data_IF_103120482745
#
_entry.id   IF_103120482745
#
_cell.length_a   1.000
_cell.length_b   1.000
_cell.length_c   1.000
_cell.angle_alpha   90.00
_cell.angle_beta   90.00
_cell.angle_gamma   90.00
#
_symmetry.space_group_name_H-M   'P 1'
#
loop_
_entity.id
_entity.type
_entity.pdbx_description
1 polymer ?
#
# COMPACT_ATOMS: atom_id res chain seq x y z
N UNK A 1 38.24 -0.14 -61.11
CA UNK A 1 38.52 0.55 -60.28
C UNK A 1 37.17 1.75 -59.67
N UNK A 2 36.31 1.49 -58.23
CA UNK A 2 35.82 2.27 -57.92
C UNK A 2 34.85 1.80 -56.55
N UNK A 3 35.39 2.19 -55.58
CA UNK A 3 35.48 2.05 -54.34
C UNK A 3 33.72 2.18 -53.58
N UNK A 4 33.15 1.47 -52.85
CA UNK A 4 32.20 1.41 -52.15
C UNK A 4 32.20 2.82 -50.88
N UNK A 5 31.04 3.38 -50.86
CA UNK A 5 30.52 3.73 -50.36
C UNK A 5 29.36 3.84 -48.78
N UNK A 6 29.90 3.03 -47.84
CA UNK A 6 29.03 2.72 -46.50
C UNK A 6 27.83 4.08 -45.88
N UNK A 7 26.42 3.60 -46.42
CA UNK A 7 25.61 4.26 -45.26
C UNK A 7 26.09 4.29 -43.97
N UNK A 8 26.24 5.27 -43.24
CA UNK A 8 26.10 5.59 -41.94
C UNK A 8 24.94 5.57 -41.43
N UNK A 9 24.64 5.03 -40.01
CA UNK A 9 23.75 4.25 -39.61
C UNK A 9 23.64 5.73 -38.19
N UNK A 10 22.53 6.40 -38.33
CA UNK A 10 22.03 7.50 -37.95
C UNK A 10 21.95 7.00 -36.23
N UNK A 11 22.90 6.06 -35.31
CA UNK A 11 22.50 6.05 -33.80
C UNK A 11 23.76 6.41 -33.38
N UNK A 12 24.48 7.36 -32.93
CA UNK A 12 25.26 7.78 -32.12
C UNK A 12 25.65 9.24 -31.94
N UNK A 13 24.62 9.70 -30.57
CA UNK A 13 25.27 10.28 -29.93
C UNK A 13 24.48 10.64 -28.47
N UNK A 14 23.98 9.77 -27.89
CA UNK A 14 23.18 10.45 -26.53
C UNK A 14 24.50 10.26 -25.48
N UNK A 15 25.19 11.09 -24.87
CA UNK A 15 25.84 11.14 -23.81
C UNK A 15 25.39 10.94 -23.08
N UNK A 16 25.92 10.23 -21.45
CA UNK A 16 25.53 10.10 -20.79
C UNK A 16 24.74 11.13 -19.85
N UNK A 17 25.17 12.15 -19.88
CA UNK A 17 23.97 13.52 -19.70
C UNK A 17 23.14 13.27 -20.53
N UNK A 18 22.60 13.48 -21.63
CA UNK A 18 21.12 13.02 -21.85
C UNK A 18 20.40 11.39 -21.97
N UNK A 19 20.93 10.87 -21.34
CA UNK A 19 20.55 9.45 -20.94
C UNK A 19 20.41 9.91 -19.75
N UNK A 20 20.90 10.78 -18.80
CA UNK A 20 20.22 10.79 -17.35
C UNK A 20 19.17 11.63 -17.26
N UNK A 21 18.93 12.80 -18.45
CA UNK A 21 18.04 13.46 -18.27
C UNK A 21 16.74 12.93 -19.25
N UNK A 22 16.36 11.78 -20.22
CA UNK A 22 15.95 11.30 -20.59
C UNK A 22 14.86 10.19 -19.53
N UNK A 23 16.20 9.34 -19.08
CA UNK A 23 15.74 8.55 -17.84
C UNK A 23 14.97 9.38 -16.63
N UNK A 24 15.60 10.78 -16.37
CA UNK A 24 15.14 11.55 -16.17
C UNK A 24 13.91 11.97 -15.37
N UNK A 25 13.49 11.74 -16.61
CA UNK A 25 12.34 12.54 -17.46
C UNK A 25 11.08 11.27 -17.69
N UNK A 26 11.38 10.21 -17.33
CA UNK A 26 10.61 8.88 -17.19
C UNK A 26 10.31 8.96 -16.10
N UNK A 27 11.83 8.76 -15.13
CA UNK A 27 11.43 8.90 -13.45
C UNK A 27 10.43 9.65 -13.08
N UNK A 28 10.72 11.31 -12.93
CA UNK A 28 9.92 12.24 -12.85
C UNK A 28 8.46 12.19 -13.22
N UNK A 29 8.06 11.18 -14.58
CA UNK A 29 6.56 11.35 -14.61
C UNK A 29 6.25 10.31 -14.19
N UNK A 30 6.89 9.12 -13.35
CA UNK A 30 6.68 8.12 -12.43
C UNK A 30 6.34 9.36 -11.00
N UNK A 31 7.39 10.10 -10.52
CA UNK A 31 7.04 10.69 -9.95
C UNK A 31 6.11 11.70 -9.10
N UNK A 32 4.95 12.29 -10.52
CA UNK A 32 3.92 12.80 -10.45
C UNK A 32 3.30 11.62 -9.73
N UNK A 33 2.34 11.68 -8.63
CA UNK A 33 1.89 10.69 -7.72
C UNK A 33 0.42 9.55 -8.52
N UNK A 34 0.54 8.90 -8.82
CA UNK A 34 -0.50 8.46 -9.21
C UNK A 34 -2.15 8.77 -8.67
N UNK A 35 -1.99 9.18 -7.54
CA UNK A 35 -3.11 9.35 -7.04
C UNK A 35 -3.49 10.98 -7.48
N UNK A 36 -2.70 12.00 -7.56
CA UNK A 36 -2.86 13.11 -8.15
C UNK A 36 -3.55 13.35 -9.04
N UNK A 37 -3.10 12.07 -10.02
CA UNK A 37 -3.88 11.71 -11.53
C UNK A 37 -5.25 11.47 -11.37
N UNK A 38 -5.55 10.19 -10.83
CA UNK A 38 -6.69 9.43 -10.24
C UNK A 38 -7.49 10.61 -9.62
N UNK A 39 -7.16 11.29 -9.07
CA UNK A 39 -8.01 12.58 -8.33
C UNK A 39 -8.24 13.46 -9.39
N UNK A 40 -7.70 14.02 -10.16
CA UNK A 40 -7.60 14.97 -11.08
C UNK A 40 -8.34 14.42 -12.50
N UNK A 41 -8.31 12.86 -12.58
CA UNK A 41 -9.18 12.52 -13.59
C UNK A 41 -10.49 11.93 -12.98
N UNK A 42 -11.27 12.62 -11.68
CA UNK A 42 -12.11 11.76 -11.17
C UNK A 42 -12.36 10.37 -10.32
N UNK A 43 -11.58 9.74 -10.59
CA UNK A 43 -11.22 8.69 -9.97
C UNK A 43 -11.23 8.53 -8.59
N UNK A 44 -10.68 9.10 -7.74
CA UNK A 44 -10.61 9.58 -6.33
C UNK A 44 -11.45 10.28 -5.59
N UNK A 45 -12.49 10.14 -5.54
CA UNK A 45 -13.65 11.43 -4.97
C UNK A 45 -13.86 11.11 -3.72
N UNK A 46 -13.23 10.03 -2.92
CA UNK A 46 -13.26 9.99 -1.48
C UNK A 46 -11.89 10.22 -0.59
N UNK A 47 -11.97 10.28 0.87
CA UNK A 47 -11.24 10.18 1.73
C UNK A 47 -11.65 10.07 2.87
N UNK A 48 -10.71 9.01 3.77
CA UNK A 48 -10.98 8.73 5.02
C UNK A 48 -9.92 9.48 5.83
N UNK A 49 -10.54 10.13 6.94
CA UNK A 49 -9.57 11.03 7.93
C UNK A 49 -8.79 9.97 8.68
N UNK A 50 -7.22 9.53 8.90
CA UNK A 50 -6.66 8.80 9.23
C UNK A 50 -6.10 9.29 10.89
N UNK A 51 -6.20 10.44 11.21
CA UNK A 51 -5.83 11.32 12.61
C UNK A 51 -6.96 11.51 13.42
N UNK A 52 -6.82 11.49 14.78
CA UNK A 52 -7.74 11.54 15.51
C UNK A 52 -8.29 12.92 15.29
N UNK A 53 -8.01 13.94 15.10
CA UNK A 53 -8.86 14.94 14.51
C UNK A 53 -7.84 15.90 13.25
N UNK A 54 -8.23 16.09 12.33
CA UNK A 54 -7.47 17.11 11.03
C UNK A 54 -7.82 18.26 11.15
N UNK A 55 -7.08 19.28 10.68
CA UNK A 55 -7.33 20.87 10.64
C UNK A 55 -7.98 20.96 9.45
N UNK A 56 -9.36 22.03 8.74
CA UNK A 56 -9.56 21.98 7.41
C UNK A 56 -8.83 23.55 7.91
N UNK A 57 -8.19 23.72 6.35
CA UNK A 57 -7.83 25.08 6.39
C UNK A 57 -8.13 25.77 5.10
N UNK A 58 -8.35 27.14 4.99
CA UNK A 58 -8.98 28.00 4.16
C UNK A 58 -8.39 27.98 2.79
N UNK A 59 -6.85 28.03 2.91
CA UNK A 59 -6.26 27.57 1.39
C UNK A 59 -4.91 26.50 1.56
N UNK A 60 -4.62 25.61 1.28
CA UNK A 60 -3.53 24.66 1.32
C UNK A 60 -2.31 25.18 1.52
N UNK A 61 -2.12 25.65 3.17
CA UNK A 61 -0.92 26.29 3.71
C UNK A 61 -1.10 25.99 5.25
N UNK A 62 -0.44 25.46 6.16
CA UNK A 62 -0.59 25.40 7.62
C UNK A 62 -0.48 26.65 8.23
N UNK A 63 0.24 27.65 8.00
CA UNK A 63 -0.33 28.86 8.37
C UNK A 63 -1.76 29.54 7.97
N UNK A 64 -2.31 28.81 7.24
CA UNK A 64 -3.79 29.49 6.75
C UNK A 64 -5.13 29.45 8.00
N UNK A 65 -5.55 29.95 7.61
CA UNK A 65 -6.54 30.02 9.20
C UNK A 65 -7.43 28.89 8.72
N UNK A 66 -7.71 27.75 10.11
CA UNK A 66 -8.65 27.18 10.14
C UNK A 66 -10.15 27.82 9.91
N UNK A 67 -10.82 26.27 9.07
CA UNK A 67 -11.80 26.63 8.89
C UNK A 67 -13.17 25.64 9.26
N UNK A 68 -12.15 24.76 10.31
CA UNK A 68 -12.87 23.48 10.42
C UNK A 68 -12.36 22.03 11.28
N UNK A 69 -12.88 21.29 11.55
CA UNK A 69 -12.18 20.08 12.09
C UNK A 69 -13.01 18.77 11.46
N UNK A 70 -12.27 17.41 11.01
CA UNK A 70 -12.64 16.37 10.65
C UNK A 70 -11.93 15.35 11.60
N UNK A 71 -12.80 14.04 12.09
CA UNK A 71 -12.02 13.22 13.21
C UNK A 71 -11.37 12.14 12.46
N UNK A 72 -11.47 11.02 13.07
CA UNK A 72 -10.64 9.83 12.47
C UNK A 72 -11.62 9.06 12.08
N UNK A 73 -11.69 8.57 10.82
CA UNK A 73 -12.82 8.09 10.54
C UNK A 73 -13.90 8.61 9.52
N UNK A 74 -13.71 9.97 9.73
CA UNK A 74 -14.19 10.43 8.77
C UNK A 74 -14.73 10.28 7.34
N UNK A 75 -15.14 10.73 6.35
CA UNK A 75 -15.60 10.47 4.91
C UNK A 75 -16.05 11.44 4.39
N UNK A 76 -14.83 11.93 3.67
CA UNK A 76 -14.53 13.66 3.24
C UNK A 76 -14.77 13.29 1.56
N UNK A 77 -15.40 14.25 0.95
CA UNK A 77 -15.65 14.37 -0.36
C UNK A 77 -14.42 15.13 -0.78
N UNK A 78 -13.39 14.42 -1.85
CA UNK A 78 -12.52 15.43 -2.61
C UNK A 78 -12.63 15.57 -3.44
N UNK A 79 -12.80 17.05 -4.10
CA UNK A 79 -12.91 17.82 -5.05
C UNK A 79 -11.86 17.83 -6.33
N UNK A 80 -10.59 17.97 -5.70
CA UNK A 80 -9.45 18.43 -6.60
C UNK A 80 -8.02 18.13 -5.09
N UNK A 81 -6.92 17.67 -6.06
CA UNK A 81 -5.65 18.23 -5.18
C UNK A 81 -4.78 19.03 -5.93
N UNK A 82 -4.14 19.63 -5.40
CA UNK A 82 -3.51 20.54 -5.18
C UNK A 82 -2.00 20.38 -4.47
N UNK A 83 -1.29 21.62 -5.63
CA UNK A 83 0.50 21.71 -4.19
C UNK A 83 0.12 23.03 -3.46
N UNK A 84 0.60 22.64 -2.56
CA UNK A 84 0.36 23.65 -1.43
C UNK A 84 1.86 23.98 -1.07
N UNK A 85 1.77 24.97 0.27
CA UNK A 85 3.11 25.54 0.58
C UNK A 85 4.49 24.77 0.46
N UNK A 86 5.24 25.18 0.74
CA UNK A 86 6.46 24.26 0.64
C UNK A 86 7.24 23.20 1.85
N UNK A 87 5.96 23.41 3.13
CA UNK A 87 6.19 22.58 3.92
C UNK A 87 4.73 21.45 3.81
N UNK A 88 5.51 20.25 4.31
CA UNK A 88 6.86 19.44 4.37
C UNK A 88 6.78 19.25 3.10
N UNK A 89 8.43 19.92 3.03
CA UNK A 89 9.08 19.71 1.36
C UNK A 89 8.97 17.99 0.82
N UNK A 90 8.60 17.04 1.40
CA UNK A 90 8.32 15.63 1.21
C UNK A 90 7.56 15.65 0.60
N UNK A 91 5.77 16.27 1.16
CA UNK A 91 4.95 15.61 0.72
C UNK A 91 3.89 17.11 0.86
N UNK A 92 3.81 18.01 -0.59
CA UNK A 92 3.45 18.89 -0.56
C UNK A 92 1.74 19.18 -1.39
N UNK A 93 1.12 18.11 -1.28
CA UNK A 93 -0.11 17.63 -2.12
C UNK A 93 -0.97 17.94 -0.62
N UNK A 94 -2.08 18.51 -0.99
CA UNK A 94 -3.07 19.18 -0.61
C UNK A 94 -4.84 18.57 -1.45
N UNK A 95 -5.19 18.37 -0.64
CA UNK A 95 -6.64 17.76 -1.34
C UNK A 95 -7.97 19.17 -0.70
N UNK A 96 -8.36 19.60 -1.57
CA UNK A 96 -9.78 20.69 -1.64
C UNK A 96 -10.74 19.67 -0.98
N UNK A 97 -11.21 19.94 -0.25
CA UNK A 97 -12.80 19.32 0.35
C UNK A 97 -13.85 20.05 0.27
N UNK A 98 -14.65 19.98 -1.10
CA UNK A 98 -15.94 20.26 -1.28
C UNK A 98 -15.49 22.12 -1.44
N UNK A 99 -16.48 22.72 -0.94
CA UNK A 99 -16.50 24.07 -0.47
C UNK A 99 -15.67 24.25 0.64
N UNK A 100 -15.43 23.55 1.62
CA UNK A 100 -15.29 24.14 2.78
C UNK A 100 -14.12 24.07 3.51
N UNK A 101 -13.12 24.10 2.26
CA UNK A 101 -11.26 24.38 2.40
C UNK A 101 -10.15 23.03 2.10
N UNK A 102 -9.53 23.33 2.50
CA UNK A 102 -7.55 22.20 2.76
C UNK A 102 -7.65 21.34 3.12
N UNK A 103 -7.49 20.26 3.29
CA UNK A 103 -6.22 19.42 4.16
C UNK A 103 -5.27 18.63 3.48
N UNK A 104 -4.39 18.49 4.24
CA UNK A 104 -3.07 17.74 3.68
C UNK A 104 -3.18 16.22 3.58
N UNK A 105 -2.63 15.91 2.37
CA UNK A 105 -2.82 14.68 1.72
C UNK A 105 -2.52 13.48 2.70
N UNK A 106 -1.18 14.01 3.51
CA UNK A 106 -0.90 12.54 4.40
C UNK A 106 -1.66 12.12 5.19
N UNK A 107 -2.96 13.11 5.77
CA UNK A 107 -3.51 12.48 6.93
C UNK A 107 -4.98 12.08 6.59
N UNK A 108 -4.88 11.83 5.18
CA UNK A 108 -6.31 11.34 3.96
C UNK A 108 -5.62 9.94 3.28
N UNK A 109 -6.71 9.31 3.50
CA UNK A 109 -6.34 7.71 2.65
C UNK A 109 -7.54 8.11 1.89
N UNK A 110 -7.19 7.88 0.38
CA UNK A 110 -7.93 8.13 -0.37
C UNK A 110 -8.57 6.42 -0.82
N UNK A 111 -9.92 6.28 -0.80
CA UNK A 111 -10.32 5.06 -0.41
C UNK A 111 -12.55 5.28 -1.75
N UNK A 112 -12.25 4.42 -2.21
CA UNK A 112 -13.81 4.14 -2.69
C UNK A 112 -14.92 3.38 -2.13
N UNK A 113 -16.42 3.72 -2.48
CA UNK A 113 -17.57 2.75 -1.89
C UNK A 113 -17.63 1.95 -2.98
N UNK A 114 -16.92 0.73 -3.10
CA UNK A 114 -17.47 -0.21 -4.01
C UNK A 114 -18.37 -1.79 -3.35
N UNK A 115 -19.39 -1.80 -3.54
CA UNK A 115 -20.40 -3.13 -2.77
C UNK A 115 -20.07 -4.50 -4.11
N UNK A 116 -19.96 -5.50 -3.48
CA UNK A 116 -19.80 -6.57 -4.66
C UNK A 116 -20.53 -7.61 -4.16
N UNK A 117 -21.30 -8.50 -5.27
CA UNK A 117 -21.95 -9.45 -5.40
C UNK A 117 -21.29 -10.51 -4.74
N UNK A 118 -21.72 -11.30 -3.18
CA UNK A 118 -20.75 -12.41 -2.43
C UNK A 118 -20.98 -13.54 -3.31
N UNK A 119 -19.60 -14.20 -3.27
CA UNK A 119 -19.48 -15.67 -3.84
C UNK A 119 -20.10 -16.20 -2.76
N UNK A 120 -20.59 -17.33 -3.26
CA UNK A 120 -21.50 -18.44 -2.52
C UNK A 120 -20.82 -19.39 -2.50
N UNK A 121 -20.10 -20.10 -3.24
CA UNK A 121 -18.81 -21.03 -3.30
C UNK A 121 -17.68 -20.70 -3.16
N UNK A 122 -17.28 -21.05 -2.04
CA UNK A 122 -15.74 -20.50 -1.79
C UNK A 122 -15.17 -21.75 -2.09
N UNK A 123 -13.27 -21.56 -1.99
CA UNK A 123 -12.37 -23.10 -1.99
C UNK A 123 -12.49 -23.57 -0.64
N UNK A 124 -12.31 -24.75 -0.61
CA UNK A 124 -12.46 -25.45 0.47
C UNK A 124 -10.81 -24.74 1.93
N UNK A 125 -10.17 -24.30 0.72
CA UNK A 125 -8.97 -23.96 1.59
C UNK A 125 -9.56 -22.13 1.83
N UNK A 126 -10.41 -21.95 1.75
CA UNK A 126 -10.78 -20.47 1.72
C UNK A 126 -10.81 -19.17 0.66
N UNK A 127 -10.66 -18.31 0.37
CA UNK A 127 -10.46 -17.73 -0.50
C UNK A 127 -9.62 -15.90 0.23
N UNK A 128 -8.80 -15.48 -0.40
CA UNK A 128 -7.96 -13.89 -0.28
C UNK A 128 -9.48 -13.22 -0.60
N UNK A 129 -9.70 -12.22 0.48
CA UNK A 129 -10.65 -10.86 -0.10
C UNK A 129 -10.24 -9.62 0.61
N UNK A 130 -10.17 -8.51 0.00
CA UNK A 130 -10.27 -7.46 -0.06
C UNK A 130 -11.01 -6.31 0.15
N UNK A 131 -10.77 -5.73 1.50
CA UNK A 131 -11.97 -4.43 1.87
C UNK A 131 -12.23 -3.45 0.44
N UNK A 132 -12.93 -3.35 0.07
CA UNK A 132 -13.57 -2.51 -1.14
C UNK A 132 -14.26 -1.06 -0.63
N UNK A 133 -14.51 -1.06 0.56
CA UNK A 133 -15.46 0.44 1.08
C UNK A 133 -14.59 1.07 2.09
N UNK A 134 -14.84 2.32 2.67
CA UNK A 134 -14.28 2.81 3.31
C UNK A 134 -13.27 2.07 4.65
N UNK A 135 -14.33 2.17 5.04
CA UNK A 135 -14.24 0.65 6.25
C UNK A 135 -15.34 -0.63 6.13
N UNK A 136 -15.58 -1.38 7.31
CA UNK A 136 -16.49 -2.26 7.50
C UNK A 136 -15.84 -2.65 8.76
N UNK A 137 -16.90 -2.77 9.73
CA UNK A 137 -16.96 -3.48 11.28
C UNK A 137 -17.11 -4.75 11.20
N UNK A 138 -16.11 -5.90 11.97
CA UNK A 138 -15.76 -7.11 12.02
C UNK A 138 -16.06 -7.60 12.99
N UNK A 139 -17.46 -8.06 13.12
CA UNK A 139 -18.05 -8.58 14.28
C UNK A 139 -17.85 -10.07 14.85
N UNK A 140 -18.16 -10.48 15.86
CA UNK A 140 -18.10 -11.72 17.01
C UNK A 140 -19.58 -12.48 16.21
N UNK A 141 -20.14 -11.98 15.24
CA UNK A 141 -21.01 -13.10 14.91
C UNK A 141 -21.94 -12.18 14.03
N UNK A 142 -22.66 -12.63 12.75
CA UNK A 142 -23.57 -12.57 11.35
C UNK A 142 -24.15 -11.65 11.76
N UNK A 143 -24.64 -10.20 11.36
CA UNK A 143 -25.96 -9.21 11.89
C UNK A 143 -25.48 -9.21 13.50
N UNK A 144 -24.84 -9.08 14.67
CA UNK A 144 -24.71 -8.70 15.69
C UNK A 144 -24.11 -7.20 15.99
N UNK A 145 -24.47 -6.35 15.79
CA UNK A 145 -24.24 -4.81 15.44
C UNK A 145 -23.28 -4.28 16.54
N UNK A 146 -24.27 -5.21 17.76
CA UNK A 146 -23.53 -4.69 19.50
C UNK A 146 -22.20 -5.54 19.39
N UNK A 147 -21.56 -6.69 18.68
CA UNK A 147 -20.69 -6.93 19.25
C UNK A 147 -19.60 -6.56 18.08
N UNK A 148 -18.63 -5.82 18.26
CA UNK A 148 -17.93 -4.72 17.57
C UNK A 148 -16.56 -5.71 18.27
N UNK A 149 -15.71 -6.02 17.66
CA UNK A 149 -14.37 -6.58 17.26
C UNK A 149 -13.46 -5.85 17.31
N UNK A 150 -13.32 -5.49 15.71
CA UNK A 150 -12.44 -5.13 14.98
C UNK A 150 -13.23 -4.07 13.85
N UNK A 151 -12.27 -2.66 13.56
CA UNK A 151 -12.46 -1.93 12.13
C UNK A 151 -11.63 -2.68 10.73
N UNK A 152 -12.21 -3.37 9.79
CA UNK A 152 -11.20 -3.26 8.87
C UNK A 152 -11.25 -2.37 7.49
N UNK A 153 -10.22 -1.65 7.09
CA UNK A 153 -9.54 -0.57 6.13
C UNK A 153 -10.03 -1.19 4.87
N UNK A 154 -10.63 0.19 3.89
CA UNK A 154 -10.23 0.07 2.86
C UNK A 154 -9.12 -0.58 2.36
N UNK A 155 -8.63 -1.30 1.36
CA UNK A 155 -7.23 -2.17 0.68
C UNK A 155 -6.82 -3.24 1.76
N UNK A 156 -7.35 -3.18 3.06
CA UNK A 156 -7.21 -4.18 3.63
C UNK A 156 -7.58 -6.03 2.93
N UNK A 157 -6.82 -7.24 3.32
CA UNK A 157 -6.89 -7.82 3.04
C UNK A 157 -7.25 -8.77 4.19
N UNK A 158 -8.13 -10.04 3.79
CA UNK A 158 -8.39 -11.00 4.75
C UNK A 158 -8.92 -12.53 4.44
N UNK A 159 -8.43 -13.39 4.78
CA UNK A 159 -9.17 -14.85 4.40
C UNK A 159 -10.32 -15.37 4.60
N UNK A 160 -11.73 -15.13 3.63
CA UNK A 160 -12.49 -15.89 3.78
C UNK A 160 -12.78 -16.91 4.12
N UNK A 161 -13.63 -17.92 5.04
CA UNK A 161 -13.63 -19.54 4.46
C UNK A 161 -14.96 -20.13 4.83
N UNK A 162 -15.99 -19.03 4.76
CA UNK A 162 -17.44 -19.50 4.68
C UNK A 162 -18.25 -17.84 4.63
N UNK A 163 -19.39 -18.50 3.49
CA UNK A 163 -20.89 -17.34 3.46
C UNK A 163 -21.42 -17.86 4.41
N UNK A 164 -22.32 -16.85 5.63
CA UNK A 164 -23.27 -17.75 6.39
C UNK A 164 -24.54 -16.33 6.05
N UNK A 165 -25.63 -16.51 6.32
CA UNK A 165 -26.67 -15.25 6.56
C UNK A 165 -26.67 -15.28 8.33
N UNK A 166 -27.68 -13.98 8.16
CA UNK A 166 -28.55 -13.11 9.58
C UNK A 166 -29.26 -13.66 9.90
N UNK A 167 -30.03 -13.26 10.63
CA UNK A 167 -31.45 -13.31 11.02
C UNK A 167 -32.50 -12.93 9.97
N UNK A 168 -32.29 -11.75 9.34
CA UNK A 168 -32.66 -10.98 7.77
C UNK A 168 -32.48 -11.41 7.03
N UNK A 169 -31.52 -13.05 6.68
CA UNK A 169 -31.17 -12.92 5.51
C UNK A 169 -30.00 -12.34 4.74
N UNK A 170 -29.29 -11.54 5.65
CA UNK A 170 -28.16 -10.55 4.98
C UNK A 170 -27.05 -11.84 4.39
N UNK A 171 -26.05 -11.36 3.60
CA UNK A 171 -24.88 -12.92 3.66
C UNK A 171 -23.96 -11.60 4.39
N UNK A 172 -22.87 -12.75 4.79
CA UNK A 172 -21.80 -12.28 5.93
C UNK A 172 -20.77 -13.45 5.63
N UNK A 173 -19.51 -12.72 5.66
CA UNK A 173 -18.47 -14.09 5.58
C UNK A 173 -18.11 -13.60 6.81
N UNK A 174 -17.16 -15.39 6.70
CA UNK A 174 -16.44 -15.82 7.98
C UNK A 174 -15.12 -15.57 7.65
N UNK A 175 -14.67 -14.88 8.50
CA UNK A 175 -12.95 -14.78 8.23
C UNK A 175 -12.58 -14.82 9.59
N UNK A 176 -11.04 -15.64 9.35
CA UNK A 176 -10.37 -16.39 9.97
C UNK A 176 -8.86 -15.80 10.45
N UNK A 177 -8.93 -15.08 11.38
CA UNK A 177 -7.87 -13.97 12.32
C UNK A 177 -6.82 -14.84 12.38
N UNK A 178 -5.52 -14.09 11.76
CA UNK A 178 -4.72 -15.25 11.34
C UNK A 178 -3.25 -15.30 13.11
N UNK A 179 -4.06 -14.20 13.86
CA UNK A 179 -2.66 -13.89 14.90
C UNK A 179 -3.34 -14.40 16.07
N UNK A 180 -4.69 -14.29 16.25
CA UNK A 180 -5.45 -15.01 17.99
C UNK A 180 -6.24 -15.72 17.22
N UNK A 181 -6.44 -16.40 16.19
CA UNK A 181 -7.34 -17.36 16.24
C UNK A 181 -9.31 -17.12 15.91
N UNK A 182 -8.79 -15.89 15.57
CA UNK A 182 -10.37 -15.05 15.88
C UNK A 182 -11.29 -15.69 15.23
N UNK A 183 -12.57 -16.03 15.20
CA UNK A 183 -13.72 -16.16 14.00
C UNK A 183 -14.42 -15.04 14.12
N UNK A 184 -14.68 -14.13 12.71
CA UNK A 184 -15.01 -13.09 13.08
C UNK A 184 -15.86 -12.83 11.60
N UNK A 185 -17.09 -11.82 11.87
CA UNK A 185 -17.94 -11.71 10.92
C UNK A 185 -18.05 -10.20 9.76
N UNK A 186 -17.94 -9.92 8.09
CA UNK A 186 -18.26 -8.81 8.09
C UNK A 186 -19.16 -9.07 6.86
N UNK A 187 -20.31 -8.08 6.95
CA UNK A 187 -21.05 -8.08 5.55
C UNK A 187 -20.17 -8.39 4.42
N UNK A 188 -20.76 -9.68 3.77
CA UNK A 188 -20.04 -9.96 2.55
C UNK A 188 -20.15 -9.17 1.13
N UNK A 189 -20.46 -8.01 1.20
CA UNK A 189 -20.55 -7.08 0.16
C UNK A 189 -19.94 -5.75 0.09
N UNK A 190 -19.35 -5.60 1.57
CA UNK A 190 -18.06 -4.92 1.45
C UNK A 190 -16.66 -5.37 1.32
N UNK A 191 -16.28 -6.97 1.08
CA UNK A 191 -15.44 -7.46 0.60
C UNK A 191 -15.18 -8.15 -1.00
N UNK A 192 -14.45 -8.03 -1.56
CA UNK A 192 -14.15 -8.13 -2.99
C UNK A 192 -13.22 -9.53 -2.96
N UNK A 193 -13.60 -10.97 -3.62
CA UNK A 193 -12.88 -12.04 -3.43
C UNK A 193 -11.54 -11.91 -4.35
N UNK A 194 -10.35 -12.07 -4.37
CA UNK A 194 -9.34 -11.94 -5.18
C UNK A 194 -9.43 -13.42 -6.05
N UNK A 195 -9.23 -12.99 -7.29
CA UNK A 195 -9.43 -14.13 -7.93
C UNK A 195 -7.51 -14.65 -8.53
N UNK A 196 -7.44 -16.03 -8.77
CA UNK A 196 -6.21 -16.32 -8.99
C UNK A 196 -5.40 -15.70 -9.80
N UNK A 197 -6.02 -15.18 -11.01
CA UNK A 197 -5.18 -14.66 -11.90
C UNK A 197 -4.44 -13.20 -11.31
N UNK A 198 -5.14 -12.88 -10.19
CA UNK A 198 -4.87 -11.49 -9.77
C UNK A 198 -3.99 -11.72 -9.01
N UNK A 199 -3.00 -13.15 -8.77
CA UNK A 199 -2.08 -13.24 -8.14
C UNK A 199 -0.91 -13.97 -8.86
N UNK A 200 -1.04 -13.70 -9.91
CA UNK A 200 -0.15 -14.28 -10.82
C UNK A 200 1.15 -13.70 -10.93
N UNK A 201 2.29 -14.05 -10.54
CA UNK A 201 3.63 -13.26 -11.01
C UNK A 201 3.86 -12.44 -11.97
N UNK A 202 4.40 -11.15 -11.88
CA UNK A 202 4.83 -10.10 -12.44
C UNK A 202 6.40 -10.54 -13.06
N UNK A 203 6.28 -10.08 -14.67
CA UNK A 203 7.59 -10.43 -15.45
C UNK A 203 7.70 -12.18 -14.88
N UNK A 204 7.33 -13.06 -14.56
CA UNK A 204 7.70 -14.71 -14.50
C UNK A 204 8.84 -15.06 -15.46
N UNK A 205 8.69 -14.77 -16.44
CA UNK A 205 9.97 -14.77 -17.21
C UNK A 205 11.71 -14.47 -17.18
N UNK A 206 11.47 -13.35 -16.53
CA UNK A 206 12.89 -12.63 -15.83
C UNK A 206 13.42 -13.48 -14.94
N UNK A 207 14.68 -14.04 -14.91
CA UNK A 207 15.66 -14.48 -14.04
C UNK A 207 15.59 -13.90 -12.91
N UNK A 208 15.69 -14.93 -11.71
CA UNK A 208 15.67 -14.24 -10.19
C UNK A 208 17.10 -13.54 -10.18
N UNK A 209 18.13 -13.33 -10.67
CA UNK A 209 19.06 -12.89 -10.22
C UNK A 209 19.43 -11.32 -11.11
N UNK A 210 18.32 -11.36 -12.34
CA UNK A 210 18.02 -10.41 -12.94
C UNK A 210 17.06 -9.37 -12.49
N UNK A 211 16.65 -9.61 -11.04
CA UNK A 211 15.78 -9.34 -10.26
C UNK A 211 16.23 -8.12 -8.81
N UNK A 212 16.30 -7.30 -9.26
CA UNK A 212 16.72 -6.31 -7.59
C UNK A 212 15.85 -5.44 -6.89
N UNK A 213 15.06 -5.23 -5.62
CA UNK A 213 14.57 -4.12 -5.05
C UNK A 213 16.05 -3.41 -4.52
N UNK A 214 15.90 -1.90 -4.56
CA UNK A 214 16.47 -1.08 -3.83
C UNK A 214 16.00 -0.37 -2.86
N UNK A 215 15.94 -0.10 -1.33
CA UNK A 215 15.12 0.71 -0.75
C UNK A 215 15.74 1.66 -0.36
N UNK A 216 15.98 2.68 -0.63
CA UNK A 216 16.81 3.97 -0.36
C UNK A 216 16.21 4.77 0.73
N UNK A 217 16.38 4.55 1.85
CA UNK A 217 16.29 5.67 3.55
C UNK A 217 16.31 6.45 2.92
N UNK A 218 17.60 7.38 2.62
CA UNK A 218 17.60 8.87 2.48
C UNK A 218 16.62 9.82 1.89
N UNK A 219 15.92 8.85 0.59
CA UNK A 219 15.28 9.27 -0.48
C UNK A 219 13.65 9.09 0.24
N UNK A 220 13.91 8.29 0.91
CA UNK A 220 12.29 7.46 1.16
C UNK A 220 11.64 7.00 -0.17
N UNK A 221 12.46 5.69 -1.13
CA UNK A 221 12.22 5.35 -2.25
C UNK A 221 12.72 3.78 -2.23
N UNK A 222 11.32 3.06 -2.77
CA UNK A 222 11.98 1.56 -3.34
C UNK A 222 11.83 1.77 -4.87
N UNK A 223 12.55 0.99 -5.08
CA UNK A 223 12.61 1.01 -6.56
C UNK A 223 12.86 -0.61 -7.30
N UNK A 224 12.37 -1.06 -7.85
CA UNK A 224 12.53 -2.52 -8.55
C UNK A 224 13.03 -2.46 -10.32
N UNK A 225 13.78 -3.59 -10.26
CA UNK A 225 15.16 -3.19 -11.15
C UNK A 225 14.81 -4.45 -12.23
N UNK A 226 14.85 -4.83 -13.47
CA UNK A 226 14.77 -6.10 -14.09
C UNK A 226 16.22 -5.59 -15.40
N UNK A 227 17.19 -6.46 -15.17
CA UNK A 227 18.36 -6.24 -16.00
C UNK A 227 19.28 -4.96 -15.47
N UNK A 228 19.22 -4.11 -14.60
CA UNK A 228 19.24 -3.16 -13.79
C UNK A 228 19.00 -1.89 -14.48
N UNK A 229 17.42 -2.27 -15.53
CA UNK A 229 16.59 -1.16 -15.99
C UNK A 229 15.37 -0.90 -14.35
N UNK A 230 15.10 0.28 -14.31
CA UNK A 230 14.29 0.25 -13.05
C UNK A 230 12.49 0.27 -14.31
N UNK A 231 11.92 -0.57 -13.85
CA UNK A 231 10.42 -1.24 -13.78
C UNK A 231 9.37 -0.76 -12.79
N UNK A 232 9.98 -0.05 -11.76
CA UNK A 232 8.66 -0.04 -10.55
C UNK A 232 9.78 1.04 -9.59
N UNK A 233 8.47 2.25 -9.28
CA UNK A 233 9.38 3.11 -8.20
C UNK A 233 7.79 3.24 -6.95
N UNK A 234 8.07 3.52 -5.66
CA UNK A 234 7.00 3.75 -5.14
C UNK A 234 7.73 4.64 -3.95
N UNK A 235 6.83 5.83 -3.08
CA UNK A 235 7.32 6.43 -2.40
C UNK A 235 7.41 5.84 -0.98
N UNK A 236 8.04 5.63 -0.36
CA UNK A 236 8.07 4.78 1.08
C UNK A 236 7.85 5.27 2.37
N UNK A 237 8.10 5.24 3.72
CA UNK A 237 8.17 5.41 4.86
C UNK A 237 8.44 4.49 5.42
N UNK A 238 10.09 4.38 5.69
CA UNK A 238 10.52 3.12 6.18
C UNK A 238 11.00 3.72 7.65
N UNK A 239 11.85 3.03 8.71
CA UNK A 239 11.58 2.90 10.05
C UNK A 239 12.88 4.54 10.66
N UNK A 240 11.67 4.50 11.33
CA UNK A 240 12.33 5.98 12.02
C UNK A 240 12.74 5.92 13.65
N UNK A 241 13.31 7.20 14.32
CA UNK A 241 13.66 7.40 15.45
C UNK A 241 12.45 7.62 16.47
N UNK A 242 12.05 7.15 17.19
CA UNK A 242 11.19 7.51 18.57
C UNK A 242 11.55 7.76 19.71
N UNK A 243 10.48 8.77 20.71
CA UNK A 243 11.02 8.91 21.75
C UNK A 243 11.65 7.39 22.45
N UNK A 244 11.20 6.50 22.42
CA UNK A 244 11.29 5.05 22.57
C UNK A 244 12.12 4.21 22.50
N UNK A 245 12.71 4.94 21.04
CA UNK A 245 13.78 3.82 20.28
C UNK A 245 14.08 4.24 18.96
N UNK A 246 15.35 3.31 18.58
CA UNK A 246 15.83 3.53 17.17
C UNK A 246 15.28 2.42 16.30
N UNK A 247 14.24 2.47 15.90
CA UNK A 247 14.01 1.67 14.64
C UNK A 247 13.80 1.52 13.31
N UNK A 248 15.29 2.07 12.92
CA UNK A 248 15.84 2.21 11.92
C UNK A 248 15.48 0.43 10.69
N UNK A 249 15.13 1.19 9.65
CA UNK A 249 15.84 -0.22 8.73
C UNK A 249 16.52 -0.71 8.44
N UNK A 250 17.02 -2.10 8.71
CA UNK A 250 18.29 -2.26 8.58
C UNK A 250 19.15 -2.38 6.99
N UNK A 251 20.08 -1.50 7.34
CA UNK A 251 20.69 -1.26 6.01
C UNK A 251 21.94 -2.98 5.79
N UNK A 252 22.01 -2.42 4.36
CA UNK A 252 22.83 -3.60 3.79
C UNK A 252 21.89 -4.95 2.68
N UNK A 253 22.53 -5.92 2.01
CA UNK A 253 21.77 -6.43 1.23
C UNK A 253 21.27 -7.74 1.67
N UNK A 254 19.98 -7.61 1.73
CA UNK A 254 18.89 -8.62 1.90
C UNK A 254 18.18 -9.67 0.95
N UNK A 255 18.19 -10.37 1.45
CA UNK A 255 16.80 -11.22 0.18
C UNK A 255 15.52 -11.69 1.02
N UNK A 256 14.56 -11.23 0.15
CA UNK A 256 13.43 -12.01 0.31
C UNK A 256 12.95 -13.64 0.88
N UNK A 257 12.18 -13.97 1.28
CA UNK A 257 12.15 -14.81 1.83
C UNK A 257 10.82 -15.83 2.51
N UNK A 258 10.33 -14.53 2.84
CA UNK A 258 8.68 -14.97 3.14
C UNK A 258 7.31 -14.27 2.99
N UNK A 259 6.49 -14.50 2.63
CA UNK A 259 5.72 -13.42 2.13
C UNK A 259 4.44 -14.18 2.20
N UNK A 260 3.24 -12.96 2.53
CA UNK A 260 1.72 -13.25 3.29
C UNK A 260 0.99 -11.95 2.55
N UNK A 261 -0.10 -13.03 1.96
CA UNK A 261 -0.90 -11.30 1.15
C UNK A 261 -1.78 -10.86 2.30
N UNK A 262 -2.08 -11.40 3.61
CA UNK A 262 -2.63 -11.07 4.79
C UNK A 262 -1.64 -11.18 5.87
N UNK A 263 -1.64 -10.21 6.72
CA UNK A 263 -1.33 -10.34 8.31
C UNK A 263 -1.83 -9.46 9.28
N UNK A 264 -2.14 -10.04 10.53
CA UNK A 264 -2.74 -8.58 11.55
C UNK A 264 -1.15 -8.78 12.16
N UNK A 265 -0.49 -7.25 12.09
CA UNK A 265 0.53 -6.81 13.04
C UNK A 265 0.10 -6.24 14.42
N UNK A 266 0.40 -7.10 15.57
CA UNK A 266 0.48 -6.44 16.68
C UNK A 266 1.93 -6.88 17.18
N UNK A 267 2.13 -5.66 18.17
CA UNK A 267 3.06 -5.71 19.37
C UNK A 267 2.93 -4.76 20.13
N UNK A 268 3.50 -4.91 21.05
CA UNK A 268 3.55 -4.04 22.14
C UNK A 268 2.27 -3.55 23.07
N UNK A 269 2.17 -2.90 24.18
CA UNK A 269 0.86 -2.62 24.39
C UNK A 269 0.45 -1.06 24.09
N UNK A 270 -0.95 -1.38 23.79
CA UNK A 270 -1.65 -0.17 23.08
C UNK A 270 -2.01 1.17 23.69
N UNK A 271 -1.82 0.65 25.08
CA UNK A 271 -1.86 2.08 26.07
C UNK A 271 -0.42 2.58 25.96
N UNK A 272 0.61 2.37 25.40
CA UNK A 272 2.09 2.98 24.95
C UNK A 272 2.31 2.83 23.53
N UNK A 273 3.47 2.64 23.13
CA UNK A 273 3.35 2.58 21.62
C UNK A 273 3.34 1.45 21.21
N UNK A 274 2.49 0.24 21.36
CA UNK A 274 2.21 -0.29 21.11
C UNK A 274 1.03 -0.74 19.83
N UNK A 275 0.82 -1.46 18.71
CA UNK A 275 0.21 -1.48 17.13
C UNK A 275 -0.55 -2.49 17.40
N UNK A 276 -1.79 -2.57 16.87
CA UNK A 276 -2.37 -3.35 16.72
C UNK A 276 -2.97 -3.27 15.39
N UNK A 277 -2.83 -3.95 14.10
CA UNK A 277 -3.19 -3.72 12.97
C UNK A 277 -3.81 -4.90 12.34
N UNK A 278 -5.06 -5.22 12.07
CA UNK A 278 -5.61 -6.67 11.35
C UNK A 278 -5.54 -5.90 9.73
N UNK A 279 -4.93 -7.39 9.16
CA UNK A 279 -5.38 -7.63 7.50
C UNK A 279 -4.14 -6.94 6.98
N UNK A 280 -2.72 -6.61 7.53
CA UNK A 280 -1.66 -5.49 6.70
C UNK A 280 -1.64 -6.29 5.38
N UNK A 281 -1.78 -5.34 4.38
CA UNK A 281 -1.69 -6.38 3.32
C UNK A 281 -0.91 -6.57 2.61
N UNK A 282 -0.33 -7.50 1.59
CA UNK A 282 0.85 -7.84 0.51
C UNK A 282 2.04 -7.91 1.58
N UNK A 283 2.54 -8.21 2.31
CA UNK A 283 3.60 -8.32 3.20
C UNK A 283 4.80 -9.15 2.24
N UNK A 284 6.10 -8.62 2.50
CA UNK A 284 6.85 -8.95 1.96
C UNK A 284 8.37 -8.48 2.88
N UNK A 285 8.35 -9.96 3.88
CA UNK A 285 9.48 -10.32 4.26
C UNK A 285 10.65 -10.47 3.61
N UNK A 286 11.73 -9.70 4.23
CA UNK A 286 13.43 -9.29 4.22
C UNK A 286 14.15 -9.48 5.25
N UNK A 287 13.80 -9.32 6.59
CA UNK A 287 14.83 -9.76 7.41
C UNK A 287 13.80 -11.02 8.37
N UNK A 288 14.88 -11.91 9.25
CA UNK A 288 14.14 -12.78 10.45
C UNK A 288 13.35 -12.61 11.17
N UNK A 289 13.94 -11.03 11.51
CA UNK A 289 13.26 -10.27 12.67
C UNK A 289 12.13 -9.90 12.80
N UNK A 290 11.37 -9.95 11.35
CA UNK A 290 9.96 -9.45 10.86
C UNK A 290 9.96 -8.31 10.04
N UNK A 291 11.39 -7.85 9.46
CA UNK A 291 10.71 -6.33 8.67
C UNK A 291 10.71 -6.69 7.24
N UNK A 292 9.55 -6.05 6.99
CA UNK A 292 9.09 -6.08 5.88
C UNK A 292 8.75 -4.56 4.90
N UNK A 293 8.45 -4.83 3.32
CA UNK A 293 8.14 -3.93 2.70
C UNK A 293 6.58 -4.57 3.04
N UNK A 294 5.09 -3.41 3.25
CA UNK A 294 3.84 -3.84 3.01
C UNK A 294 3.03 -2.96 2.61
N UNK A 295 1.69 -2.78 2.42
CA UNK A 295 0.83 -2.00 2.45
C UNK A 295 0.46 -1.37 3.99
N UNK A 296 0.08 -0.01 3.67
CA UNK A 296 -0.55 0.84 4.78
C UNK A 296 -1.63 1.81 4.82
N UNK A 297 -2.36 1.12 5.76
CA UNK A 297 -3.60 1.73 5.78
C UNK A 297 -3.78 2.63 6.81
N UNK A 298 -2.76 3.20 7.80
CA UNK A 298 -2.94 4.07 9.20
C UNK A 298 -2.53 5.17 8.98
N UNK A 299 -1.54 5.60 7.70
CA UNK A 299 -0.79 6.79 7.35
C UNK A 299 -1.00 6.74 6.20
N UNK A 300 -0.56 8.10 5.04
CA UNK A 300 -0.65 8.52 3.67
C UNK A 300 0.79 9.17 3.40
N UNK A 301 1.50 9.30 4.38
CA UNK A 301 2.39 10.19 4.09
C UNK A 301 3.92 10.16 3.93
N UNK A 302 3.95 9.49 2.99
CA UNK A 302 4.91 8.30 1.88
C UNK A 302 6.22 9.94 1.98
N UNK A 303 7.41 9.70 2.07
CA UNK A 303 8.39 10.06 1.77
C UNK A 303 9.19 11.36 2.82
N UNK A 304 8.96 10.23 4.37
CA UNK A 304 9.50 10.41 5.63
C UNK A 304 9.88 8.94 6.59
N UNK A 305 10.24 8.91 7.16
CA UNK A 305 10.20 7.72 7.94
C UNK A 305 9.21 7.45 9.01
N UNK A 306 8.39 6.63 9.17
CA UNK A 306 7.07 6.41 10.28
C UNK A 306 7.37 5.29 10.82
N UNK A 307 7.56 4.20 10.51
CA UNK A 307 7.86 2.57 10.86
C UNK A 307 8.60 2.22 12.27
N UNK A 308 8.27 1.35 12.91
CA UNK A 308 9.03 0.26 13.45
C UNK A 308 10.29 -0.39 12.82
N UNK A 309 10.56 0.22 12.22
CA UNK A 309 11.62 -0.92 10.69
C UNK A 309 11.34 -1.09 9.68
N UNK A 310 10.11 -1.65 9.72
CA UNK A 310 9.02 -1.93 8.00
C UNK A 310 9.34 -1.10 7.11
N UNK A 311 9.12 -1.08 5.77
CA UNK A 311 9.16 -0.12 4.86
C UNK A 311 7.83 -0.35 4.29
N UNK A 312 6.98 0.99 4.57
CA UNK A 312 5.59 1.21 4.37
C UNK A 312 5.79 1.98 3.04
N UNK A 313 4.30 1.09 2.13
CA UNK A 313 4.27 1.79 0.97
C UNK A 313 2.47 1.64 1.39
N UNK A 314 2.28 2.38 -0.42
CA UNK A 314 0.25 2.10 -0.36
C UNK A 314 0.30 0.69 -0.54
N UNK A 315 -1.06 0.35 -0.85
CA UNK A 315 -1.32 -1.30 -0.75
C UNK A 315 -1.22 -1.49 -2.58
N UNK A 316 -1.29 -0.59 -3.31
CA UNK A 316 -1.23 -1.20 -4.55
C UNK A 316 0.00 -1.25 -4.72
N UNK A 317 0.99 -0.87 -4.29
CA UNK A 317 2.79 -0.66 -4.72
C UNK A 317 2.94 -1.89 -3.73
N UNK A 318 2.65 -2.26 -2.84
CA UNK A 318 3.04 -3.58 -2.29
C UNK A 318 2.32 -4.75 -2.59
N UNK A 319 1.39 -4.79 -3.24
CA UNK A 319 0.34 -5.92 -4.25
C UNK A 319 2.03 -6.06 -5.27
N UNK A 320 2.05 -4.74 -6.16
CA UNK A 320 2.91 -4.90 -7.17
C UNK A 320 4.07 -5.26 -6.78
N UNK A 321 4.95 -5.21 -5.61
CA UNK A 321 6.46 -5.77 -4.98
C UNK A 321 5.94 -6.56 -4.59
N UNK A 322 4.84 -7.72 -3.99
CA UNK A 322 4.74 -8.60 -4.11
C UNK A 322 4.54 -9.65 -4.38
N UNK A 323 3.78 -9.03 -5.92
CA UNK A 323 3.66 -10.24 -7.01
C UNK A 323 4.69 -10.36 -8.09
N UNK A 324 5.49 -8.94 -8.19
CA UNK A 324 6.83 -9.16 -8.65
C UNK A 324 7.85 -9.94 -8.00
N UNK A 325 7.95 -9.95 -6.68
CA UNK A 325 8.80 -10.85 -6.07
C UNK A 325 8.87 -12.30 -6.26
N UNK A 326 10.30 -12.78 -5.40
CA UNK A 326 10.04 -14.35 -5.49
C UNK A 326 10.08 -14.32 -3.74
N UNK A 327 9.47 -15.37 -3.03
CA UNK A 327 9.20 -16.72 -3.26
C UNK A 327 7.66 -16.62 -4.08
N UNK A 328 7.29 -17.17 -5.06
CA UNK A 328 5.80 -16.96 -5.43
C UNK A 328 4.56 -17.66 -4.10
N UNK A 329 3.77 -17.21 -4.37
CA UNK A 329 2.52 -17.72 -2.98
C UNK A 329 1.15 -17.90 -3.80
N UNK A 330 1.17 -19.20 -4.24
CA UNK A 330 -0.09 -19.79 -4.48
C UNK A 330 -1.26 -18.79 -3.89
N UNK A 331 -2.42 -19.10 -4.96
CA UNK A 331 -3.36 -18.27 -4.72
C UNK A 331 -4.36 -19.07 -3.33
N UNK A 332 -3.76 -20.59 -3.19
CA UNK A 332 -4.19 -21.50 -2.42
C UNK A 332 -3.87 -21.03 -1.08
N UNK A 333 -2.66 -20.64 -0.81
CA UNK A 333 -1.44 -20.60 0.18
C UNK A 333 -2.23 -19.27 1.11
N UNK A 334 -1.97 -19.04 2.60
CA UNK A 334 -1.90 -18.01 3.15
C UNK A 334 -0.56 -17.39 3.37
N UNK A 335 0.70 -18.28 3.12
CA UNK A 335 1.91 -17.64 3.58
C UNK A 335 3.04 -18.70 2.34
N UNK A 336 3.92 -18.48 2.05
CA UNK A 336 4.56 -18.89 2.13
C UNK A 336 6.58 -18.67 2.40
N UNK A 337 6.87 -19.69 2.71
CA UNK A 337 8.44 -19.54 3.48
C UNK A 337 9.48 -20.39 2.31
N UNK A 338 10.44 -19.71 2.13
CA UNK A 338 11.61 -19.91 0.93
C UNK A 338 13.11 -19.77 1.25
N UNK A 339 13.91 -20.45 1.37
CA UNK A 339 15.62 -20.08 1.93
C UNK A 339 15.97 -19.39 0.51
N UNK A 340 15.12 -18.54 -0.35
CA UNK A 340 15.73 -18.28 -1.80
C UNK A 340 14.49 -17.32 -1.71
N UNK A 341 14.56 -15.83 -2.59
CA UNK A 341 14.00 -14.87 -3.15
C UNK A 341 14.75 -13.68 -3.50
N UNK A 342 13.92 -12.68 -4.10
CA UNK A 342 14.60 -11.49 -4.81
C UNK A 342 15.98 -10.91 -3.79
N UNK A 343 16.64 -10.45 -4.27
CA UNK A 343 18.01 -9.23 -3.66
C UNK A 343 16.97 -8.03 -3.20
N UNK A 344 17.25 -8.05 -2.20
CA UNK A 344 17.00 -6.61 -1.92
C UNK A 344 17.80 -5.64 -0.93
N UNK A 345 18.25 -4.74 -1.91
CA UNK A 345 19.50 -3.85 -1.10
C UNK A 345 18.67 -2.36 -0.66
N UNK A 346 19.28 -2.70 0.92
CA UNK A 346 18.91 -1.09 1.78
C UNK A 346 19.76 -0.42 1.85
N UNK A 347 19.55 0.89 1.28
CA UNK A 347 20.84 1.98 0.98
C UNK A 347 20.58 3.39 1.71
#
# INVERSE_FOLDING_TARGET
MHVKSVSENPLSSYNRRDFLKLSGAGLAAWLLSPIVNAVSQGHLTLGRILEQNVRLYQSPDFGSKVTGVYWKDDIVNITSATVGGDEPAHNRVWYKIEEKGYVHSGVVQPVLTQLNEPVVELPEVGALAEVTVPFTDALWGPGKTNRFAYRYYYETTYWIDGLVYDSNGEPWYRIQEDKWDLILYTPAEHLRVILPEELTPISPEIPLEAKRLEVQTANQLVLAYEYDKPVFAARAATGAIFSNGRYLTPAGRHQTFHKRPSRHMAAGNLTANGYDLPGVPWVTYFTKSGIAIHGTYWHNDYGKPRSHGCVNVNSQAAKWIYLWTLPYVPYTEQRVYENFGTTLDVI
#
